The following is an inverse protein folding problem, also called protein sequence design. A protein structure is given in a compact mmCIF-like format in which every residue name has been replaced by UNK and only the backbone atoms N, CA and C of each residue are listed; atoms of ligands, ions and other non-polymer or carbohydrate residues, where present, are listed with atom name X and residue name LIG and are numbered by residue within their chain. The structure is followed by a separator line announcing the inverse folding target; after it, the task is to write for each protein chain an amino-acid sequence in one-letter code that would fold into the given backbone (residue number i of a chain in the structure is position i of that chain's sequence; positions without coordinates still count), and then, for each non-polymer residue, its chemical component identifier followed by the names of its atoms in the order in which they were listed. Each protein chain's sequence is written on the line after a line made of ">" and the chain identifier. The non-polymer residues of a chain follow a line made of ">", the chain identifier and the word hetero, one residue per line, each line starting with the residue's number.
data_IF_071330610851
#
_entry.id   IF_071330610851
#
_cell.length_a   1.000
_cell.length_b   1.000
_cell.length_c   1.000
_cell.angle_alpha   90.00
_cell.angle_beta   90.00
_cell.angle_gamma   90.00
#
_symmetry.space_group_name_H-M   'P 1'
#
loop_
_entity.id
_entity.type
_entity.pdbx_description
1 polymer ?
#
# COMPACT_ATOMS: atom_id res chain seq x y z
N UNK A 1 33.02 -6.81 1.48
CA UNK A 1 32.29 -6.78 0.63
C UNK A 1 30.74 -6.18 0.60
N UNK A 2 30.17 -5.25 0.05
CA UNK A 2 29.40 -4.56 0.54
C UNK A 2 27.95 -5.46 -0.13
N UNK A 3 26.52 -5.50 0.44
CA UNK A 3 25.78 -6.04 -0.67
C UNK A 3 24.64 -5.17 -0.43
N UNK A 4 24.81 -4.70 -1.86
CA UNK A 4 24.01 -3.32 -2.40
C UNK A 4 23.48 -3.90 -3.16
N UNK A 5 22.98 -4.86 -3.79
CA UNK A 5 22.57 -5.80 -4.95
C UNK A 5 20.91 -6.65 -5.24
N UNK A 6 20.24 -6.35 -4.42
CA UNK A 6 18.51 -7.40 -4.12
C UNK A 6 17.33 -6.49 -4.11
N UNK A 7 17.35 -5.40 -4.52
CA UNK A 7 16.52 -4.58 -4.54
C UNK A 7 15.53 -4.43 -5.82
N UNK A 8 15.94 -5.12 -6.59
CA UNK A 8 15.52 -4.32 -7.98
C UNK A 8 14.70 -5.74 -9.39
N UNK A 9 14.02 -6.03 -8.38
CA UNK A 9 12.91 -6.92 -9.47
C UNK A 9 11.62 -6.32 -8.57
N UNK A 10 10.88 -6.08 -7.84
CA UNK A 10 9.76 -5.81 -7.01
C UNK A 10 9.23 -4.03 -7.19
N UNK A 11 10.21 -3.16 -7.46
CA UNK A 11 10.14 -2.26 -7.44
C UNK A 11 9.76 -1.83 -9.21
N UNK A 12 10.10 -2.62 -10.26
CA UNK A 12 9.67 -2.51 -11.84
C UNK A 12 8.21 -3.43 -12.07
N UNK A 13 7.47 -4.48 -11.54
CA UNK A 13 6.14 -4.85 -11.42
C UNK A 13 4.90 -3.77 -10.95
N UNK A 14 5.68 -3.25 -9.50
CA UNK A 14 4.66 -2.10 -9.74
C UNK A 14 4.58 -0.91 -10.37
N UNK A 15 5.89 -0.20 -10.05
CA UNK A 15 6.23 0.97 -11.21
C UNK A 15 5.78 1.39 -12.44
N UNK A 16 5.41 0.12 -13.26
CA UNK A 16 4.83 -0.10 -14.72
C UNK A 16 3.36 0.06 -14.23
N UNK A 17 2.66 -0.12 -13.42
CA UNK A 17 1.20 -0.14 -13.08
C UNK A 17 1.02 1.30 -12.85
N UNK A 18 1.83 2.18 -12.33
CA UNK A 18 1.24 2.99 -11.55
C UNK A 18 1.21 4.73 -12.34
N UNK A 19 2.03 4.54 -13.72
CA UNK A 19 2.01 5.48 -14.49
C UNK A 19 1.12 5.75 -16.02
N UNK A 20 -0.11 4.69 -15.98
CA UNK A 20 -0.85 5.55 -17.02
C UNK A 20 -2.46 5.93 -16.38
N UNK A 21 -2.86 6.89 -16.47
CA UNK A 21 -4.26 7.22 -15.94
C UNK A 21 -5.57 5.91 -16.18
N UNK A 22 -5.16 5.05 -17.08
CA UNK A 22 -6.06 4.03 -18.08
C UNK A 22 -6.15 2.72 -16.53
N UNK A 23 -4.77 2.63 -16.27
CA UNK A 23 -4.62 1.42 -15.15
C UNK A 23 -5.35 1.74 -13.95
N UNK A 24 -5.54 2.87 -13.68
CA UNK A 24 -6.63 3.50 -12.51
C UNK A 24 -8.20 2.86 -12.52
N UNK A 25 -8.55 3.59 -13.85
CA UNK A 25 -9.51 3.28 -14.12
C UNK A 25 -10.38 1.99 -13.90
N UNK A 26 -9.86 0.79 -14.54
CA UNK A 26 -10.07 -0.13 -14.22
C UNK A 26 -10.17 -1.36 -13.02
N UNK A 27 -9.22 -0.79 -12.32
CA UNK A 27 -9.81 -1.61 -10.84
C UNK A 27 -10.71 -0.78 -10.04
N UNK A 28 -11.15 0.20 -10.23
CA UNK A 28 -12.01 1.41 -9.74
C UNK A 28 -13.98 0.91 -9.88
N UNK A 29 -14.59 -0.30 -10.86
CA UNK A 29 -15.39 -1.09 -11.07
C UNK A 29 -15.82 -1.79 -10.09
N UNK A 30 -14.71 -3.03 -9.68
CA UNK A 30 -15.04 -4.21 -9.05
C UNK A 30 -14.58 -3.62 -7.36
N UNK A 31 -16.06 -3.91 -6.53
CA UNK A 31 -15.45 -2.78 -5.11
C UNK A 31 -15.12 -3.96 -4.05
N UNK A 32 -13.77 -4.26 -4.03
CA UNK A 32 -12.92 -4.72 -3.05
C UNK A 32 -11.74 -4.76 -3.09
N UNK A 33 -11.13 -3.82 -3.31
CA UNK A 33 -10.02 -3.23 -3.24
C UNK A 33 -9.13 -2.09 -2.15
N UNK A 34 -10.25 -1.12 -2.27
CA UNK A 34 -9.92 0.14 -1.29
C UNK A 34 -9.20 0.30 0.03
N UNK A 35 -8.89 -0.85 0.92
CA UNK A 35 -9.10 -1.41 2.18
C UNK A 35 -7.10 -1.49 2.13
N UNK A 36 -6.45 -1.59 0.67
CA UNK A 36 -5.18 -2.33 0.80
C UNK A 36 -4.13 -1.19 0.94
N UNK A 37 -4.57 -0.44 0.04
CA UNK A 37 -3.47 0.77 0.09
C UNK A 37 -3.68 2.17 0.84
N UNK A 38 -2.77 1.65 2.14
CA UNK A 38 -2.65 3.28 3.17
C UNK A 38 -1.89 4.42 2.57
N UNK A 39 -3.09 5.39 2.59
CA UNK A 39 -2.77 6.53 1.27
C UNK A 39 -1.78 7.22 2.12
N UNK A 40 -0.97 8.44 2.20
CA UNK A 40 -0.70 9.71 3.31
C UNK A 40 -1.40 9.98 3.90
N UNK A 41 -2.32 10.20 3.10
CA UNK A 41 -3.63 11.11 4.02
C UNK A 41 -4.33 10.22 5.27
N UNK A 42 -4.17 8.80 5.42
CA UNK A 42 -4.80 7.88 6.06
C UNK A 42 -3.24 7.68 7.11
N UNK A 43 -2.19 7.90 6.90
CA UNK A 43 -1.20 7.84 7.84
C UNK A 43 -1.39 9.03 8.48
N UNK A 44 -1.15 9.94 8.06
CA UNK A 44 -1.57 11.41 8.22
C UNK A 44 -2.31 11.58 10.21
N UNK A 45 -3.55 10.49 9.47
CA UNK A 45 -4.43 10.46 9.90
C UNK A 45 -3.95 9.45 11.60
N UNK A 46 -3.31 8.78 11.65
CA UNK A 46 -3.14 7.70 11.76
C UNK A 46 -2.15 8.02 13.51
N UNK A 47 -0.71 9.19 12.29
CA UNK A 47 0.17 9.36 13.64
C UNK A 47 -0.71 10.17 14.47
N UNK A 48 -1.86 11.11 13.48
CA UNK A 48 -2.22 12.47 14.35
C UNK A 48 -2.95 11.72 15.94
N UNK A 49 -3.85 10.84 15.54
CA UNK A 49 -4.64 10.12 16.76
C UNK A 49 -3.51 9.23 17.20
N UNK A 50 -2.84 8.63 17.12
CA UNK A 50 -1.57 7.85 18.05
C UNK A 50 -0.73 9.05 19.02
N UNK A 51 -1.49 10.26 18.81
CA UNK A 51 -0.70 11.16 19.40
C UNK A 51 -1.83 12.21 20.10
N UNK A 52 -2.72 11.87 20.01
CA UNK A 52 -4.39 12.43 20.72
C UNK A 52 -4.70 13.26 19.93
N UNK A 53 -4.06 14.17 18.80
CA UNK A 53 -4.31 15.26 18.53
C UNK A 53 -5.22 15.23 17.66
N UNK A 54 -6.09 16.72 17.73
CA UNK A 54 -7.24 17.48 16.45
C UNK A 54 -6.48 17.48 14.98
N UNK A 55 -7.21 17.71 14.24
CA UNK A 55 -6.76 18.44 13.30
C UNK A 55 -6.26 19.37 12.54
N UNK A 56 -6.93 20.44 14.00
CA UNK A 56 -6.45 21.82 14.25
C UNK A 56 -5.29 21.92 15.24
N UNK A 57 -5.28 20.95 15.99
CA UNK A 57 -4.07 21.06 17.06
C UNK A 57 -2.68 20.80 16.02
N UNK A 58 -3.07 19.83 14.99
CA UNK A 58 -1.77 19.38 14.01
C UNK A 58 -1.45 20.73 12.81
N UNK A 59 -2.84 20.97 12.76
CA UNK A 59 -2.22 22.00 11.48
C UNK A 59 -1.73 23.25 12.66
N UNK A 60 -2.20 23.55 13.65
CA UNK A 60 -1.08 24.78 14.30
C UNK A 60 0.01 24.69 14.84
N UNK A 61 0.55 23.29 15.16
CA UNK A 61 1.84 22.91 15.24
C UNK A 61 2.47 22.80 14.11
N UNK A 62 2.49 22.57 12.58
CA UNK A 62 2.62 22.54 11.58
C UNK A 62 2.37 24.12 11.26
N UNK A 63 1.80 24.94 11.51
CA UNK A 63 1.81 26.52 11.29
C UNK A 63 1.18 26.81 9.96
N UNK A 64 0.11 25.54 9.44
CA UNK A 64 -0.93 26.14 8.43
C UNK A 64 -2.35 26.17 9.22
N UNK A 65 -2.97 26.24 7.78
CA UNK A 65 -4.66 26.58 7.91
C UNK A 65 -5.16 25.20 8.47
N UNK A 66 -6.00 25.25 9.48
CA UNK A 66 -6.72 23.83 9.85
C UNK A 66 -7.40 23.45 8.04
N UNK A 67 -8.25 24.26 7.33
CA UNK A 67 -8.38 23.85 6.00
C UNK A 67 -7.18 22.64 5.28
N UNK A 68 -6.24 23.38 5.09
CA UNK A 68 -4.81 22.89 3.97
C UNK A 68 -4.45 21.72 5.06
N UNK A 69 -4.27 21.29 6.31
CA UNK A 69 -4.02 19.58 6.89
C UNK A 69 -5.12 18.84 6.81
N UNK A 70 -6.39 19.68 6.89
CA UNK A 70 -7.51 18.45 6.15
C UNK A 70 -7.58 17.78 4.70
N UNK A 71 -7.01 19.02 4.02
CA UNK A 71 -6.80 18.73 2.81
C UNK A 71 -6.14 17.83 2.52
N UNK A 72 -4.84 18.01 3.35
CA UNK A 72 -3.38 16.80 2.63
C UNK A 72 -4.05 15.30 4.18
N UNK A 73 -5.14 15.29 4.96
CA UNK A 73 -5.26 13.99 5.21
C UNK A 73 -6.59 13.43 4.66
N UNK A 74 -7.17 13.82 3.85
CA UNK A 74 -8.27 13.22 3.14
C UNK A 74 -7.94 13.36 1.69
N UNK A 75 -6.16 12.98 1.38
CA UNK A 75 -5.84 13.23 -0.53
C UNK A 75 -6.41 14.12 -1.14
N UNK A 76 -6.60 15.40 -0.79
CA UNK A 76 -7.73 16.06 -1.96
C UNK A 76 -6.36 17.44 -2.28
N UNK A 77 -5.43 17.56 -1.79
CA UNK A 77 -4.41 17.92 -2.00
C UNK A 77 -2.77 17.27 -1.91
N UNK A 78 -1.79 17.41 -2.67
CA UNK A 78 -0.55 16.60 -2.39
C UNK A 78 0.16 17.61 -1.66
N UNK A 79 0.65 17.64 -0.03
CA UNK A 79 1.48 17.98 0.42
C UNK A 79 2.59 19.02 -0.19
N UNK A 80 3.07 19.92 -0.32
CA UNK A 80 4.39 20.49 -1.52
C UNK A 80 5.48 20.32 -0.36
N UNK A 81 6.64 19.99 -0.84
CA UNK A 81 8.04 19.28 -0.71
C UNK A 81 8.61 20.28 1.07
N UNK A 82 7.98 21.80 1.18
CA UNK A 82 8.01 22.10 2.17
C UNK A 82 6.83 21.69 3.50
N UNK A 83 6.13 21.39 3.58
CA UNK A 83 5.25 20.97 4.52
C UNK A 83 5.67 19.35 4.36
N UNK A 84 5.66 18.81 3.65
CA UNK A 84 6.23 17.38 3.35
C UNK A 84 7.61 17.48 4.64
N UNK A 85 8.38 17.93 4.79
CA UNK A 85 9.80 18.35 5.56
C UNK A 85 9.05 18.23 7.09
N UNK A 86 7.75 19.78 6.61
CA UNK A 86 7.04 19.81 8.29
C UNK A 86 6.10 18.88 8.85
N UNK A 87 5.84 18.36 8.27
CA UNK A 87 5.19 17.07 8.49
C UNK A 87 5.66 15.79 9.53
N UNK A 88 7.30 15.55 8.37
CA UNK A 88 8.45 14.97 9.09
C UNK A 88 9.10 14.67 10.12
N UNK A 89 9.39 16.59 10.54
CA UNK A 89 9.93 16.90 11.37
C UNK A 89 8.74 16.80 12.90
N UNK A 90 7.56 17.66 12.89
CA UNK A 90 6.29 17.24 13.23
C UNK A 90 6.50 15.79 13.60
N UNK A 91 6.57 14.59 13.11
CA UNK A 91 6.17 13.44 13.19
C UNK A 91 7.39 12.40 13.90
N UNK A 92 8.45 13.31 14.03
CA UNK A 92 10.13 12.74 14.29
C UNK A 92 10.33 12.15 13.40
N UNK A 93 10.31 11.81 12.36
CA UNK A 93 10.52 11.02 10.97
C UNK A 93 10.85 11.50 10.11
N UNK A 94 11.77 10.62 9.26
CA UNK A 94 12.26 11.42 7.60
C UNK A 94 11.35 11.17 6.92
N UNK A 95 11.74 11.77 5.87
CA UNK A 95 10.42 11.89 4.21
C UNK A 95 10.06 10.88 4.12
N UNK A 96 11.34 10.16 3.68
CA UNK A 96 11.03 8.59 3.12
C UNK A 96 10.25 7.53 4.00
N UNK A 97 10.06 7.72 5.24
CA UNK A 97 9.76 7.04 6.27
C UNK A 97 7.84 7.57 5.64
N UNK A 98 8.24 8.67 6.26
CA UNK A 98 6.62 9.44 6.05
C UNK A 98 6.35 8.51 4.84
N UNK A 99 6.65 8.61 3.59
CA UNK A 99 5.77 8.40 2.28
C UNK A 99 6.19 6.91 2.36
N UNK A 100 7.31 6.07 2.87
CA UNK A 100 7.10 4.61 2.39
C UNK A 100 6.30 3.37 3.05
N UNK A 101 5.42 4.11 4.08
CA UNK A 101 4.38 3.00 4.44
C UNK A 101 3.37 3.28 3.52
N UNK A 102 3.42 3.91 2.28
CA UNK A 102 2.17 3.89 0.64
C UNK A 102 2.71 2.44 0.33
N UNK A 103 3.59 1.34 0.38
CA UNK A 103 3.64 -0.02 -0.03
C UNK A 103 4.22 -1.26 1.15
N UNK A 104 5.02 -0.96 1.82
CA UNK A 104 6.02 -1.53 2.67
C UNK A 104 5.44 -2.25 4.27
N UNK A 105 4.68 -1.87 5.10
CA UNK A 105 4.47 -2.44 6.25
C UNK A 105 2.83 -2.88 6.20
N UNK A 106 2.61 -2.91 5.17
CA UNK A 106 0.83 -3.51 5.21
C UNK A 106 1.17 -5.19 4.28
N UNK A 107 1.95 -4.85 3.27
CA UNK A 107 2.15 -6.14 2.73
C UNK A 107 2.92 -7.52 3.63
N UNK A 108 3.25 -7.32 4.60
CA UNK A 108 4.62 -8.19 5.18
C UNK A 108 3.23 -8.70 6.40
N UNK A 109 2.30 -8.22 6.74
CA UNK A 109 1.37 -8.49 7.68
C UNK A 109 0.38 -9.14 7.06
N UNK A 110 -0.06 -9.36 5.85
CA UNK A 110 -0.87 -9.57 4.95
C UNK A 110 -0.57 -11.31 4.72
N UNK A 111 0.47 -11.70 4.83
CA UNK A 111 0.39 -12.97 4.47
C UNK A 111 1.88 -13.57 5.41
N UNK A 112 0.90 -14.15 6.24
CA UNK A 112 1.32 -14.66 7.50
C UNK A 112 1.98 -15.68 7.47
N UNK A 113 1.98 -16.29 6.21
CA UNK A 113 3.37 -17.60 5.75
C UNK A 113 3.99 -17.38 5.16
N UNK A 114 5.44 -17.48 5.87
CA UNK A 114 6.65 -17.03 5.38
C UNK A 114 6.84 -17.68 3.98
N UNK A 115 6.76 -19.28 4.54
CA UNK A 115 6.93 -20.25 3.14
C UNK A 115 6.39 -20.00 2.13
N UNK A 116 4.86 -19.66 1.91
CA UNK A 116 4.12 -19.40 0.58
C UNK A 116 4.65 -18.31 0.23
N UNK A 117 4.94 -16.53 0.66
CA UNK A 117 5.84 -15.70 0.62
C UNK A 117 6.78 -15.92 -0.40
N UNK A 118 7.51 -16.73 -0.21
CA UNK A 118 8.92 -17.04 -0.35
C UNK A 118 8.32 -17.94 -2.04
N UNK A 119 7.54 -18.72 -1.73
CA UNK A 119 7.14 -19.53 -2.82
C UNK A 119 6.85 -18.29 -4.32
N UNK A 120 6.32 -17.58 -3.77
CA UNK A 120 5.49 -16.66 -4.71
C UNK A 120 6.75 -15.92 -5.37
N UNK A 121 7.89 -15.83 -4.64
CA UNK A 121 8.94 -14.94 -5.37
C UNK A 121 9.53 -15.71 -6.20
N UNK A 122 9.58 -16.79 -5.98
CA UNK A 122 10.41 -18.02 -6.78
C UNK A 122 9.68 -18.00 -8.01
N UNK A 123 7.96 -18.22 -8.26
CA UNK A 123 7.44 -18.47 -9.29
C UNK A 123 7.19 -17.04 -9.88
N UNK A 124 7.58 -16.00 -9.24
CA UNK A 124 7.72 -14.76 -10.30
C UNK A 124 8.92 -14.54 -10.97
N UNK A 125 9.84 -15.47 -11.02
CA UNK A 125 11.30 -15.70 -11.81
C UNK A 125 10.85 -16.41 -12.99
N UNK A 126 9.97 -17.46 -12.86
CA UNK A 126 9.82 -18.66 -13.67
C UNK A 126 9.06 -17.86 -15.08
N UNK A 127 9.20 -19.13 -15.94
CA UNK A 127 8.70 -18.35 -17.54
C UNK A 127 7.50 -18.12 -17.33
N UNK A 128 6.92 -17.58 -18.48
CA UNK A 128 5.51 -17.12 -18.28
C UNK A 128 4.58 -18.22 -18.93
N UNK A 129 5.07 -19.16 -19.40
CA UNK A 129 4.66 -20.27 -19.31
C UNK A 129 3.97 -21.12 -18.29
N UNK A 130 4.96 -21.32 -17.27
CA UNK A 130 5.00 -21.98 -16.14
C UNK A 130 4.20 -21.06 -14.86
N UNK A 131 4.53 -19.68 -15.24
CA UNK A 131 3.72 -18.72 -14.38
C UNK A 131 2.45 -18.83 -14.78
N UNK A 132 1.65 -18.94 -15.80
CA UNK A 132 0.38 -19.04 -15.97
C UNK A 132 -0.11 -20.48 -15.83
N UNK A 133 0.45 -21.59 -15.42
CA UNK A 133 0.24 -22.93 -15.45
C UNK A 133 0.09 -22.95 -13.37
N UNK A 134 0.61 -21.97 -12.69
CA UNK A 134 0.53 -21.81 -11.69
C UNK A 134 -0.51 -20.71 -11.46
N UNK A 135 -0.88 -20.40 -11.85
CA UNK A 135 -2.02 -19.17 -11.98
C UNK A 135 -3.40 -20.36 -11.91
N UNK A 136 -3.35 -21.00 -13.28
CA UNK A 136 -4.48 -22.14 -13.44
C UNK A 136 -4.53 -22.83 -12.05
N UNK A 137 -3.64 -23.44 -10.96
CA UNK A 137 -3.87 -23.99 -10.13
C UNK A 137 -3.98 -23.87 -9.10
N UNK A 138 -3.78 -22.30 -8.77
CA UNK A 138 -4.41 -21.52 -7.76
C UNK A 138 -5.85 -21.50 -7.99
N UNK A 139 -5.91 -20.70 -9.61
CA UNK A 139 -7.19 -20.67 -9.34
C UNK A 139 -8.56 -21.79 -8.98
N UNK A 140 -8.05 -23.32 -9.54
CA UNK A 140 -8.71 -24.27 -9.84
C UNK A 140 -9.10 -24.31 -8.17
N UNK A 141 -7.87 -24.89 -6.91
CA UNK A 141 -7.73 -24.92 -5.74
C UNK A 141 -8.62 -23.42 -4.91
N UNK A 142 -9.07 -22.77 -5.28
CA UNK A 142 -9.32 -21.39 -4.48
C UNK A 142 -10.85 -21.37 -4.80
N UNK A 143 -11.60 -21.54 -6.63
CA UNK A 143 -13.03 -22.09 -6.90
C UNK A 143 -13.25 -23.43 -6.02
N UNK A 144 -12.57 -24.50 -6.09
CA UNK A 144 -13.13 -25.41 -5.20
C UNK A 144 -13.89 -25.06 -3.76
N UNK A 145 -12.59 -24.58 -3.45
CA UNK A 145 -13.00 -24.01 -1.80
C UNK A 145 -13.61 -23.10 -1.78
N UNK A 146 -14.63 -22.22 -2.61
CA UNK A 146 -15.36 -21.16 -3.01
C UNK A 146 -16.91 -22.00 -3.30
N UNK A 147 -16.48 -23.10 -3.88
CA UNK A 147 -17.99 -23.80 -4.08
C UNK A 147 -18.33 -24.62 -2.88
N UNK A 148 -17.64 -25.20 -2.27
CA UNK A 148 -18.16 -26.09 -1.05
C UNK A 148 -18.15 -25.23 0.07
N UNK A 149 -18.07 -23.77 0.40
CA UNK A 149 -18.49 -23.05 1.34
C UNK A 149 -20.00 -22.59 0.84
N UNK A 150 -20.16 -22.29 -0.56
CA UNK A 150 -21.70 -22.02 -1.16
C UNK A 150 -22.96 -23.09 -0.52
N UNK A 151 -22.00 -24.30 -0.52
CA UNK A 151 -22.89 -25.74 -0.54
C UNK A 151 -23.07 -25.97 1.17
N UNK A 152 -22.57 -25.33 2.29
CA UNK A 152 -23.09 -25.64 4.01
C UNK A 152 -23.95 -23.96 3.63
N UNK A 153 -24.14 -23.12 3.34
CA UNK A 153 -25.05 -22.31 3.57
C UNK A 153 -26.75 -22.14 3.10
N UNK A 154 -26.74 -23.67 2.30
CA UNK A 154 -28.19 -23.73 2.20
C UNK A 154 -29.03 -24.94 3.01
#
# INVERSE_FOLDING_TARGET
>A
MNPSCCVSVWVDVFYLACKTRKAFAIIAKEGTGQDILMTLGDRLRELRKQRGWTQKETAEKLGVHVRHYNRYENDQVEPPSKALKALAQLFEMTVEELLEANAREHFESLIPDAELFEQFQEVARLEKEDRDAVKRILSALIMNRKMQTMLVHQ
#
